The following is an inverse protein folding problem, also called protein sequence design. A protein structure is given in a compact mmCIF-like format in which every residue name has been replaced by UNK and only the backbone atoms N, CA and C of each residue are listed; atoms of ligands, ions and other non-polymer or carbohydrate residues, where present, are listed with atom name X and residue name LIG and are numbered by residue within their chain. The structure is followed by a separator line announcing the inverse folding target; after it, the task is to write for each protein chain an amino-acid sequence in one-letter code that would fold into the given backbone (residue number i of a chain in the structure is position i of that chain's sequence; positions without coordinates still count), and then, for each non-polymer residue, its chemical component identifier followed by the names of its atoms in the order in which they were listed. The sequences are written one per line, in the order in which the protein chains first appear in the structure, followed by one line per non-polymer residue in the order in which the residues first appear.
data_IF_090784970221
#
_entry.id   IF_090784970221
#
_cell.length_a   1.000
_cell.length_b   1.000
_cell.length_c   1.000
_cell.angle_alpha   90.00
_cell.angle_beta   90.00
_cell.angle_gamma   90.00
#
_symmetry.space_group_name_H-M   'P 1'
#
loop_
_entity.id
_entity.type
_entity.pdbx_description
1 polymer ?
#
# COMPACT_ATOMS: atom_id res chain seq x y z
N UNK A 1 -45.28 -18.68 79.80
CA UNK A 1 -45.48 -17.03 80.53
C UNK A 1 -45.73 -16.57 79.35
N UNK A 2 -46.81 -16.06 78.96
CA UNK A 2 -46.55 -14.72 77.99
C UNK A 2 -47.23 -13.10 78.41
N UNK A 3 -45.78 -12.48 78.01
CA UNK A 3 -45.84 -11.31 78.18
C UNK A 3 -45.49 -10.91 76.95
N UNK A 4 -46.36 -9.05 76.54
CA UNK A 4 -46.48 -8.40 75.40
C UNK A 4 -45.39 -7.54 75.78
N UNK A 5 -45.12 -7.09 74.18
CA UNK A 5 -45.24 -5.44 74.71
C UNK A 5 -44.35 -4.41 73.21
N UNK A 6 -45.04 -3.82 72.63
CA UNK A 6 -45.88 -3.21 71.77
C UNK A 6 -44.90 -1.81 71.19
N UNK A 7 -45.10 -1.24 70.15
CA UNK A 7 -45.10 -0.01 69.84
C UNK A 7 -43.71 0.81 68.76
N UNK A 8 -43.81 1.32 68.16
CA UNK A 8 -42.52 2.31 67.64
C UNK A 8 -42.80 2.43 65.85
N UNK A 9 -43.37 3.37 65.79
CA UNK A 9 -44.21 3.40 64.38
C UNK A 9 -42.88 4.67 63.66
N UNK A 10 -42.22 4.41 62.92
CA UNK A 10 -41.68 5.39 61.43
C UNK A 10 -41.70 4.80 60.45
N UNK A 11 -42.43 5.60 59.46
CA UNK A 11 -42.64 5.37 58.22
C UNK A 11 -41.23 6.36 57.59
N UNK A 12 -39.94 5.64 56.47
CA UNK A 12 -39.37 6.90 55.39
C UNK A 12 -39.62 5.63 54.08
N UNK A 13 -40.04 6.23 53.21
CA UNK A 13 -40.42 5.94 51.65
C UNK A 13 -38.78 6.54 51.54
N UNK A 14 -38.43 5.43 50.51
CA UNK A 14 -37.37 5.81 49.72
C UNK A 14 -36.86 4.87 48.48
N UNK A 15 -37.14 5.20 47.24
CA UNK A 15 -36.69 4.72 46.13
C UNK A 15 -36.08 4.88 46.16
N UNK A 16 -34.97 3.39 45.56
CA UNK A 16 -33.67 3.23 44.99
C UNK A 16 -34.00 2.06 43.95
N UNK A 17 -33.79 2.54 42.91
CA UNK A 17 -33.69 1.79 41.69
C UNK A 17 -32.49 1.06 41.18
N UNK A 18 -32.36 -0.24 40.38
CA UNK A 18 -31.31 -0.84 40.07
C UNK A 18 -30.04 -0.58 40.22
N UNK A 19 -29.75 -1.71 40.76
CA UNK A 19 -28.22 -2.03 39.71
C UNK A 19 -27.78 -3.51 40.01
N UNK A 20 -28.33 -3.72 38.71
CA UNK A 20 -27.61 -5.21 37.94
C UNK A 20 -26.50 -4.61 37.45
N UNK A 21 -25.56 -4.72 37.93
CA UNK A 21 -24.17 -5.15 37.51
C UNK A 21 -23.81 -6.02 37.69
N UNK A 22 -23.83 -7.17 37.00
CA UNK A 22 -22.84 -8.02 36.91
C UNK A 22 -21.61 -7.79 36.37
N UNK A 23 -20.40 -8.09 37.46
CA UNK A 23 -19.29 -7.96 36.95
C UNK A 23 -18.54 -8.74 35.76
N UNK A 24 -18.41 -8.05 34.31
CA UNK A 24 -17.95 -8.46 33.15
C UNK A 24 -16.72 -8.08 34.00
N UNK A 25 -16.08 -9.27 33.59
CA UNK A 25 -14.60 -9.46 34.20
C UNK A 25 -13.70 -9.14 33.04
N UNK A 26 -13.26 -7.81 33.04
CA UNK A 26 -12.36 -7.55 31.75
C UNK A 26 -11.10 -8.08 31.75
N UNK A 27 -10.87 -9.10 32.50
CA UNK A 27 -9.78 -10.29 32.82
C UNK A 27 -9.71 -11.61 31.93
N UNK A 28 -11.33 -11.97 31.82
CA UNK A 28 -11.91 -12.89 30.99
C UNK A 28 -11.88 -12.58 29.32
N UNK A 29 -12.36 -11.17 28.67
CA UNK A 29 -11.72 -11.35 27.84
C UNK A 29 -10.04 -10.31 27.26
N UNK A 30 -9.47 -10.28 28.31
CA UNK A 30 -7.76 -10.43 28.11
C UNK A 30 -7.53 -11.88 27.63
N UNK A 31 -7.74 -12.79 28.36
CA UNK A 31 -7.95 -13.72 28.40
C UNK A 31 -7.70 -14.88 27.32
N UNK A 32 -9.10 -14.81 26.83
CA UNK A 32 -9.33 -15.42 25.28
C UNK A 32 -8.88 -14.35 23.90
N UNK A 33 -7.55 -13.64 24.13
CA UNK A 33 -6.90 -13.25 22.85
C UNK A 33 -7.08 -14.81 22.02
N UNK A 34 -7.54 -14.91 20.40
CA UNK A 34 -7.13 -16.12 19.66
C UNK A 34 -5.67 -16.19 19.57
N UNK A 35 -5.14 -17.45 19.02
CA UNK A 35 -3.97 -17.79 18.82
C UNK A 35 -3.44 -16.71 17.87
N UNK A 36 -2.74 -15.92 17.93
CA UNK A 36 -2.13 -15.14 16.68
C UNK A 36 -1.48 -15.77 15.54
N UNK A 37 -1.63 -15.61 14.63
CA UNK A 37 -2.12 -16.91 13.01
C UNK A 37 -1.28 -17.90 12.97
N UNK A 38 -1.72 -19.09 12.33
CA UNK A 38 -0.91 -20.00 12.07
C UNK A 38 -0.69 -19.64 10.76
N UNK A 39 -0.92 -17.96 9.90
CA UNK A 39 -0.97 -17.48 8.76
C UNK A 39 0.32 -17.13 7.84
N UNK A 40 1.11 -17.33 7.20
CA UNK A 40 2.39 -17.28 6.57
C UNK A 40 1.36 -16.07 5.56
N UNK A 41 2.21 -14.90 5.38
CA UNK A 41 2.29 -13.52 4.24
C UNK A 41 3.29 -14.39 3.41
N UNK A 42 2.55 -13.55 1.75
CA UNK A 42 3.73 -14.11 1.00
C UNK A 42 3.63 -12.97 -0.15
N UNK A 43 4.77 -12.27 -0.76
CA UNK A 43 4.71 -11.62 -1.91
C UNK A 43 5.49 -11.97 -3.13
N UNK A 44 5.35 -11.58 -4.25
CA UNK A 44 6.32 -11.78 -5.19
C UNK A 44 5.71 -10.31 -6.36
N UNK A 45 6.95 -9.53 -6.90
CA UNK A 45 6.81 -8.59 -7.53
C UNK A 45 7.18 -9.50 -9.48
N UNK A 46 6.06 -9.80 -10.40
CA UNK A 46 5.85 -10.27 -11.57
C UNK A 46 6.62 -9.11 -12.28
N UNK A 47 7.66 -9.52 -12.85
CA UNK A 47 8.64 -8.90 -14.03
C UNK A 47 8.93 -9.69 -15.06
N UNK A 48 9.20 -9.35 -16.26
CA UNK A 48 9.79 -9.42 -17.12
C UNK A 48 11.27 -10.31 -17.39
N UNK A 49 11.92 -9.28 -16.65
CA UNK A 49 13.55 -10.07 -16.04
C UNK A 49 13.89 -11.16 -15.14
N UNK A 50 12.44 -11.35 -14.48
CA UNK A 50 12.68 -12.92 -14.01
C UNK A 50 12.23 -13.60 -15.05
N UNK A 51 11.94 -13.52 -16.13
CA UNK A 51 11.41 -14.46 -17.11
C UNK A 51 12.55 -15.42 -17.52
N UNK A 52 12.88 -16.91 -17.75
CA UNK A 52 13.91 -17.75 -18.18
C UNK A 52 13.72 -18.33 -19.86
N UNK A 53 14.36 -18.48 -20.67
CA UNK A 53 15.03 -17.22 -21.08
C UNK A 53 14.43 -15.84 -20.94
N UNK A 54 15.60 -14.80 -20.27
CA UNK A 54 15.18 -13.18 -20.71
C UNK A 54 14.67 -12.76 -21.85
N UNK A 55 13.79 -12.35 -21.93
CA UNK A 55 12.91 -11.53 -23.66
C UNK A 55 14.13 -10.85 -23.77
N UNK A 56 14.74 -10.30 -25.18
CA UNK A 56 15.31 -8.74 -25.43
C UNK A 56 13.58 -7.48 -25.76
N UNK A 57 14.03 -6.76 -25.15
CA UNK A 57 13.19 -5.38 -25.38
C UNK A 57 11.42 -5.55 -24.96
N UNK A 58 11.66 -6.31 -23.86
CA UNK A 58 10.74 -6.90 -23.45
C UNK A 58 9.71 -5.23 -22.46
N UNK A 59 8.46 -5.04 -22.64
CA UNK A 59 7.50 -4.40 -21.98
C UNK A 59 7.35 -4.48 -20.62
N UNK A 60 7.53 -3.73 -19.80
CA UNK A 60 7.82 -3.58 -18.63
C UNK A 60 6.23 -4.27 -18.14
N UNK A 61 6.40 -5.83 -17.96
CA UNK A 61 5.07 -5.87 -17.29
C UNK A 61 5.42 -6.42 -15.73
N UNK A 62 4.34 -5.21 -15.07
CA UNK A 62 4.96 -5.02 -13.25
C UNK A 62 3.38 -5.50 -13.22
N UNK A 63 3.27 -6.69 -12.30
CA UNK A 63 2.29 -7.25 -11.54
C UNK A 63 2.81 -7.56 -9.73
N UNK A 64 2.09 -7.17 -9.40
CA UNK A 64 1.88 -7.65 -7.42
C UNK A 64 1.47 -8.96 -7.60
N UNK A 65 2.06 -10.38 -6.82
CA UNK A 65 0.64 -11.42 -6.32
C UNK A 65 1.21 -11.10 -4.70
N UNK A 66 0.51 -11.28 -4.15
CA UNK A 66 0.01 -10.89 -2.43
C UNK A 66 -0.59 -12.09 -1.89
N UNK A 67 -0.48 -12.82 -1.10
CA UNK A 67 -1.03 -14.50 -0.62
C UNK A 67 -1.00 -14.28 0.92
N UNK A 68 -1.94 -15.08 1.36
CA UNK A 68 -2.10 -15.39 2.95
C UNK A 68 -1.67 -16.96 2.92
N UNK A 69 -0.65 -17.68 3.61
CA UNK A 69 -1.28 -19.47 3.52
C UNK A 69 -1.48 -19.65 4.84
N UNK A 70 -2.83 -20.20 5.16
CA UNK A 70 -3.07 -21.05 6.75
C UNK A 70 -2.51 -22.77 6.45
N UNK A 71 -1.47 -22.57 7.31
CA UNK A 71 -1.17 -23.85 7.83
C UNK A 71 -1.85 -24.76 8.37
N UNK A 72 -3.18 -24.50 8.94
CA UNK A 72 -3.81 -25.69 9.28
C UNK A 72 -4.85 -26.22 8.51
N UNK A 73 -5.12 -25.24 7.36
CA UNK A 73 -6.40 -25.47 6.16
C UNK A 73 -5.48 -25.79 5.10
N UNK A 74 -3.96 -25.81 5.15
CA UNK A 74 -3.39 -25.55 3.79
C UNK A 74 -3.77 -24.73 2.29
N UNK A 75 -4.89 -23.29 2.97
CA UNK A 75 -5.35 -22.67 2.08
C UNK A 75 -4.46 -21.38 1.28
N UNK A 76 -4.03 -21.34 0.52
CA UNK A 76 -3.62 -20.55 -0.24
C UNK A 76 -4.32 -19.06 -0.75
N UNK A 77 -4.82 -18.10 0.13
CA UNK A 77 -5.62 -17.14 -0.35
C UNK A 77 -4.57 -16.23 -0.72
N UNK A 78 -4.79 -15.52 -2.23
CA UNK A 78 -4.52 -14.94 -3.15
C UNK A 78 -4.52 -13.51 -4.19
N UNK A 79 -4.26 -12.54 -4.52
CA UNK A 79 -4.42 -11.42 -4.99
C UNK A 79 -3.11 -11.24 -6.03
N UNK A 80 -3.72 -11.28 -7.30
CA UNK A 80 -2.75 -10.70 -8.50
C UNK A 80 -2.99 -9.48 -9.26
N UNK A 81 -2.58 -8.08 -9.19
CA UNK A 81 -2.56 -6.82 -8.99
C UNK A 81 -1.66 -6.62 -10.53
N UNK A 82 -2.04 -6.52 -11.35
CA UNK A 82 -1.40 -6.02 -13.27
C UNK A 82 -1.74 -4.49 -13.46
N UNK A 83 -2.50 -3.75 -12.18
CA UNK A 83 -2.58 -2.27 -12.12
C UNK A 83 -1.46 -1.48 -12.66
N UNK A 84 -0.91 -1.20 -14.06
CA UNK A 84 -0.27 -0.55 -14.63
C UNK A 84 -0.84 1.03 -15.04
N UNK A 85 -0.77 2.27 -14.59
CA UNK A 85 -1.91 2.60 -15.28
C UNK A 85 -2.50 3.36 -16.48
N UNK A 86 -2.14 2.89 -17.63
CA UNK A 86 -3.08 2.95 -19.03
C UNK A 86 -3.38 1.81 -19.59
N UNK A 87 -2.78 0.46 -19.11
CA UNK A 87 -3.13 -0.32 -20.14
C UNK A 87 -3.49 -1.36 -18.94
N UNK A 88 -4.83 -1.71 -19.23
CA UNK A 88 -4.82 -3.69 -18.59
C UNK A 88 -4.05 -4.54 -19.79
N UNK A 89 -3.33 -5.03 -18.81
CA UNK A 89 -2.54 -6.09 -20.03
C UNK A 89 -3.51 -7.54 -19.77
N UNK A 90 -4.46 -7.67 -21.06
CA UNK A 90 -4.63 -9.05 -20.79
C UNK A 90 -3.76 -10.80 -20.43
N UNK A 91 -4.01 -10.52 -19.65
CA UNK A 91 -3.40 -12.03 -18.96
C UNK A 91 -4.41 -13.10 -19.85
N UNK A 92 -4.05 -13.89 -20.48
CA UNK A 92 -4.91 -15.42 -20.94
C UNK A 92 -4.94 -16.09 -19.83
N UNK A 93 -4.05 -16.18 -18.93
CA UNK A 93 -3.41 -17.27 -18.04
C UNK A 93 -2.68 -17.03 -16.67
N UNK A 94 -3.06 -17.58 -15.55
CA UNK A 94 -2.30 -17.08 -14.24
C UNK A 94 -1.58 -18.49 -13.46
N UNK A 95 -0.93 -18.52 -13.78
CA UNK A 95 0.11 -20.18 -12.92
C UNK A 95 0.93 -19.72 -11.69
N UNK A 96 0.59 -20.79 -10.48
CA UNK A 96 1.95 -20.94 -9.93
C UNK A 96 2.56 -22.21 -10.36
N UNK A 97 4.23 -22.05 -10.39
CA UNK A 97 4.74 -23.35 -10.80
C UNK A 97 5.84 -23.88 -9.49
N UNK A 98 6.05 -24.69 -9.75
CA UNK A 98 7.36 -25.65 -8.92
C UNK A 98 8.70 -25.41 -9.62
N UNK A 99 9.35 -24.18 -8.63
CA UNK A 99 10.60 -24.10 -9.18
C UNK A 99 11.74 -23.10 -8.27
N UNK A 100 12.76 -23.23 -8.22
CA UNK A 100 13.62 -22.16 -7.55
C UNK A 100 13.86 -21.25 -8.15
N UNK A 101 13.89 -19.89 -8.05
CA UNK A 101 13.99 -18.75 -8.78
C UNK A 101 15.18 -19.01 -9.53
N UNK A 102 14.76 -18.13 -11.07
CA UNK A 102 15.35 -18.53 -12.04
C UNK A 102 15.60 -19.48 -12.41
N UNK A 103 14.73 -20.56 -12.79
CA UNK A 103 14.22 -21.58 -13.23
C UNK A 103 13.01 -22.20 -13.57
N UNK A 104 12.90 -22.23 -14.37
CA UNK A 104 11.29 -22.96 -15.04
C UNK A 104 11.57 -24.25 -14.48
N UNK A 105 10.24 -24.62 -14.17
CA UNK A 105 9.21 -25.86 -13.77
C UNK A 105 8.51 -25.78 -14.20
N UNK A 106 7.43 -27.40 -14.00
CA UNK A 106 6.26 -27.81 -14.36
C UNK A 106 4.97 -26.41 -13.03
N UNK A 107 3.50 -26.29 -14.21
CA UNK A 107 2.65 -25.32 -13.78
C UNK A 107 2.63 -26.64 -12.27
N UNK A 108 2.09 -25.84 -11.16
CA UNK A 108 1.59 -26.62 -9.83
C UNK A 108 0.17 -26.26 -9.82
N UNK A 109 -0.40 -24.93 -10.34
CA UNK A 109 -1.77 -24.60 -10.23
C UNK A 109 -2.22 -23.36 -11.45
N UNK A 110 -3.07 -23.31 -11.81
CA UNK A 110 -3.95 -22.56 -12.66
C UNK A 110 -4.88 -21.71 -12.28
N UNK A 111 -4.54 -20.19 -11.92
CA UNK A 111 -5.22 -19.31 -11.10
C UNK A 111 -6.64 -19.34 -11.81
N UNK A 112 -7.69 -19.13 -11.54
CA UNK A 112 -9.28 -19.35 -12.48
C UNK A 112 -9.32 -17.71 -12.63
N UNK A 113 -9.08 -16.84 -11.44
CA UNK A 113 -8.96 -15.09 -11.48
C UNK A 113 -8.00 -14.45 -10.89
N UNK A 114 -7.89 -13.66 -10.50
CA UNK A 114 -7.00 -12.42 -10.20
C UNK A 114 -6.87 -12.21 -8.92
N UNK A 115 -8.08 -12.96 -8.32
CA UNK A 115 -7.66 -13.10 -6.67
C UNK A 115 -8.99 -14.58 -6.37
N UNK A 116 -8.72 -15.60 -5.54
CA UNK A 116 -8.79 -16.43 -5.05
C UNK A 116 -8.34 -17.36 -4.26
N UNK A 117 -8.82 -18.74 -4.02
CA UNK A 117 -7.92 -19.26 -2.82
C UNK A 117 -8.08 -21.09 -3.32
N UNK A 118 -6.99 -20.93 -3.06
CA UNK A 118 -6.48 -22.66 -3.91
C UNK A 118 -5.96 -23.31 -2.00
N UNK A 119 -6.28 -24.96 -2.70
CA UNK A 119 -6.14 -25.98 -1.20
C UNK A 119 -4.53 -26.01 -1.80
N UNK A 120 -3.23 -26.39 -0.89
CA UNK A 120 -1.97 -26.74 -1.59
C UNK A 120 -2.09 -28.22 -0.82
N UNK A 121 -1.61 -29.11 -1.78
CA UNK A 121 -0.44 -30.26 -1.63
C UNK A 121 0.60 -29.74 -0.42
N UNK A 122 0.98 -31.31 0.69
CA UNK A 122 1.77 -31.14 1.30
C UNK A 122 3.12 -31.08 1.02
N UNK A 123 2.96 -31.66 -0.78
CA UNK A 123 4.49 -31.43 -1.04
C UNK A 123 4.91 -30.06 -1.92
N UNK A 124 3.70 -29.06 -2.36
CA UNK A 124 3.52 -27.66 -2.51
C UNK A 124 4.05 -26.91 -1.93
N UNK A 125 3.05 -27.17 -0.41
CA UNK A 125 3.35 -26.49 0.69
C UNK A 125 5.07 -26.03 0.90
N UNK A 126 5.91 -27.40 1.27
CA UNK A 126 6.96 -27.51 1.26
C UNK A 126 7.87 -26.91 0.51
N UNK A 127 7.49 -26.66 -1.02
CA UNK A 127 8.21 -25.87 -1.94
C UNK A 127 7.67 -24.15 -1.91
N UNK A 128 6.42 -24.24 -1.68
CA UNK A 128 6.53 -22.10 -1.14
C UNK A 128 7.22 -22.21 0.01
N UNK A 129 7.43 -22.95 1.10
CA UNK A 129 7.88 -22.68 2.29
C UNK A 129 9.83 -22.35 2.08
N UNK A 130 10.05 -23.41 1.38
CA UNK A 130 11.09 -23.27 0.92
C UNK A 130 11.79 -22.12 -0.35
N UNK A 131 10.33 -21.20 -0.56
CA UNK A 131 11.16 -20.17 -1.59
C UNK A 131 11.20 -20.81 -2.95
N UNK A 132 10.25 -22.13 -3.02
CA UNK A 132 11.04 -22.74 -4.47
C UNK A 132 9.73 -22.78 -5.32
N UNK A 133 9.11 -21.85 -5.52
CA UNK A 133 7.51 -21.59 -6.01
C UNK A 133 7.54 -20.16 -6.69
N UNK A 134 7.17 -19.79 -7.97
CA UNK A 134 6.95 -18.62 -8.70
C UNK A 134 5.55 -18.41 -9.33
N UNK A 135 5.23 -17.17 -9.67
CA UNK A 135 3.74 -17.02 -10.29
C UNK A 135 4.46 -16.28 -11.84
N UNK A 136 3.36 -16.72 -12.87
CA UNK A 136 4.05 -16.66 -13.94
C UNK A 136 2.31 -15.82 -14.95
N UNK A 137 2.69 -14.93 -15.17
CA UNK A 137 1.44 -14.36 -16.09
C UNK A 137 1.42 -14.85 -17.93
N UNK A 138 1.03 -15.37 -18.53
CA UNK A 138 1.18 -15.97 -19.99
C UNK A 138 0.10 -15.23 -20.70
N UNK A 139 0.50 -15.15 -21.94
CA UNK A 139 -0.79 -13.89 -22.86
C UNK A 139 -0.11 -15.04 -24.05
N UNK A 140 -1.16 -14.60 -25.19
CA UNK A 140 -0.96 -14.97 -26.52
C UNK A 140 -1.57 -16.46 -26.64
N UNK A 141 -1.18 -16.50 -27.90
CA UNK A 141 -2.01 -17.98 -28.76
C UNK A 141 -1.01 -18.68 -30.01
N UNK A 142 0.31 -19.55 -29.57
CA UNK A 142 0.68 -19.82 -28.38
C UNK A 142 0.69 -19.27 -26.97
N UNK A 143 0.46 -19.79 -25.97
CA UNK A 143 0.96 -18.62 -24.69
C UNK A 143 2.46 -19.12 -24.37
N UNK A 144 2.51 -17.94 -23.82
CA UNK A 144 4.21 -17.56 -23.30
C UNK A 144 4.08 -16.65 -21.90
N UNK A 145 5.15 -16.94 -21.09
CA UNK A 145 5.32 -16.31 -20.20
C UNK A 145 5.78 -15.09 -20.13
N UNK A 146 4.43 -13.82 -20.21
CA UNK A 146 5.00 -12.28 -20.16
C UNK A 146 5.89 -11.97 -19.19
N UNK A 147 5.02 -12.45 -17.47
CA UNK A 147 6.09 -11.70 -16.48
C UNK A 147 6.51 -12.97 -15.40
N UNK A 148 7.29 -13.05 -14.43
CA UNK A 148 7.47 -13.91 -13.40
C UNK A 148 7.73 -13.30 -12.46
N UNK A 149 7.34 -13.93 -11.32
CA UNK A 149 7.38 -13.38 -9.63
C UNK A 149 7.91 -14.76 -8.82
N UNK A 150 9.14 -14.62 -8.49
CA UNK A 150 9.62 -15.52 -7.12
C UNK A 150 8.92 -15.52 -6.07
N UNK A 151 8.56 -16.28 -5.27
CA UNK A 151 7.29 -15.83 -4.21
C UNK A 151 8.25 -16.05 -3.23
N UNK A 152 7.92 -15.21 -1.99
CA UNK A 152 9.03 -14.93 -0.70
C UNK A 152 8.23 -15.02 0.27
N UNK A 153 8.44 -15.65 1.42
CA UNK A 153 7.99 -15.22 2.56
C UNK A 153 7.95 -13.67 3.22
N UNK A 154 7.22 -12.95 3.69
CA UNK A 154 7.30 -12.11 3.88
C UNK A 154 7.58 -12.14 6.09
N UNK A 155 8.03 -11.19 6.48
CA UNK A 155 8.39 -11.05 7.46
C UNK A 155 7.46 -11.22 8.39
N UNK A 156 7.26 -12.46 9.73
CA UNK A 156 5.77 -12.72 10.36
C UNK A 156 5.64 -11.68 11.53
N UNK A 157 6.62 -10.97 11.48
CA UNK A 157 6.27 -9.78 12.46
C UNK A 157 4.87 -9.70 12.18
N UNK A 158 4.00 -9.26 13.25
CA UNK A 158 2.52 -9.30 12.94
C UNK A 158 2.41 -7.83 12.35
N UNK A 159 1.76 -8.48 11.10
CA UNK A 159 2.08 -7.16 10.15
C UNK A 159 1.75 -5.73 10.99
N UNK A 160 2.60 -5.19 11.28
CA UNK A 160 2.28 -3.70 11.98
C UNK A 160 0.85 -3.17 11.83
N UNK A 161 -0.41 -3.48 12.16
CA UNK A 161 -1.40 -2.87 11.60
C UNK A 161 -1.37 -1.57 11.07
N UNK A 162 -1.02 -1.08 9.57
CA UNK A 162 -0.39 0.03 9.67
C UNK A 162 -1.33 0.94 10.31
N UNK A 163 -0.46 2.06 11.30
CA UNK A 163 -0.85 2.95 11.87
C UNK A 163 -1.76 3.71 10.42
N UNK A 164 -2.91 4.34 11.17
CA UNK A 164 -3.60 5.09 10.78
C UNK A 164 -2.76 6.09 9.02
N UNK A 165 -3.56 5.31 7.83
CA UNK A 165 -2.92 5.72 6.89
C UNK A 165 -3.06 6.93 6.19
N UNK A 166 -3.11 7.89 5.30
CA UNK A 166 -3.42 8.81 4.46
C UNK A 166 -2.71 8.87 3.17
N UNK A 167 -3.82 8.62 2.42
CA UNK A 167 -3.13 8.61 0.96
C UNK A 167 -2.98 10.18 0.37
N UNK A 168 -2.32 10.78 -0.17
CA UNK A 168 -2.37 12.12 -0.93
C UNK A 168 -1.78 11.80 -2.13
N UNK A 169 -1.91 12.75 -3.06
CA UNK A 169 -1.84 13.06 -4.89
C UNK A 169 -1.41 14.18 -4.73
N UNK A 170 -0.33 14.68 -5.15
CA UNK A 170 0.27 16.05 -6.16
C UNK A 170 0.26 15.62 -7.58
N UNK A 171 -0.78 17.05 -8.05
CA UNK A 171 -0.42 16.92 -9.67
C UNK A 171 0.60 18.52 -9.85
N UNK A 172 2.05 17.89 -10.57
CA UNK A 172 2.81 18.81 -10.74
C UNK A 172 2.65 19.63 -12.35
N UNK A 173 3.18 21.06 -12.51
CA UNK A 173 3.31 21.40 -13.59
C UNK A 173 3.93 22.59 -13.21
N UNK A 174 4.86 23.42 -14.07
CA UNK A 174 5.56 24.74 -14.13
C UNK A 174 4.59 25.81 -13.68
N UNK A 175 3.21 26.45 -14.20
CA UNK A 175 2.42 27.08 -14.07
C UNK A 175 2.07 27.39 -12.47
N UNK A 176 1.91 26.34 -11.70
CA UNK A 176 1.85 26.20 -10.08
C UNK A 176 3.21 26.59 -9.13
N UNK A 177 4.43 26.70 -9.91
CA UNK A 177 5.94 27.42 -9.39
C UNK A 177 5.45 28.95 -9.22
N UNK A 178 6.36 29.45 -8.63
CA UNK A 178 6.31 30.42 -7.79
C UNK A 178 7.57 31.45 -8.05
N UNK A 179 7.30 32.42 -9.09
CA UNK A 179 7.11 32.72 -10.01
C UNK A 179 6.86 31.36 -11.14
N UNK A 180 5.76 31.54 -11.81
CA UNK A 180 5.91 30.12 -12.88
C UNK A 180 6.94 29.96 -14.01
N UNK A 181 7.15 29.29 -14.75
CA UNK A 181 8.01 28.68 -15.43
C UNK A 181 6.99 28.21 -16.68
N UNK A 182 8.32 28.15 -17.56
CA UNK A 182 7.72 28.30 -19.19
C UNK A 182 7.72 26.73 -19.37
N UNK A 183 8.29 25.91 -18.06
CA UNK A 183 7.99 24.40 -18.73
C UNK A 183 6.76 23.99 -19.11
N UNK A 184 6.36 23.28 -19.82
CA UNK A 184 5.45 22.33 -20.20
C UNK A 184 5.22 20.88 -19.97
N UNK A 185 6.26 20.38 -19.20
CA UNK A 185 6.17 19.27 -18.07
C UNK A 185 5.25 19.68 -17.24
N UNK A 186 4.72 17.94 -17.09
CA UNK A 186 3.54 17.56 -16.11
C UNK A 186 3.91 15.87 -15.29
N UNK A 187 3.04 16.09 -13.98
CA UNK A 187 3.15 15.07 -13.37
C UNK A 187 2.19 14.66 -12.30
N UNK A 188 2.23 13.22 -11.56
CA UNK A 188 1.21 12.87 -11.20
C UNK A 188 2.13 12.32 -9.93
N UNK A 189 2.57 12.62 -8.93
CA UNK A 189 3.40 12.12 -7.58
C UNK A 189 2.28 11.41 -6.74
N UNK A 190 1.97 10.32 -6.13
CA UNK A 190 0.99 9.70 -5.23
C UNK A 190 1.57 9.27 -3.66
N UNK A 191 1.45 9.22 -2.85
CA UNK A 191 2.27 8.79 -1.97
C UNK A 191 0.72 8.22 -0.79
N UNK A 192 1.25 7.26 0.11
CA UNK A 192 1.05 6.93 1.44
C UNK A 192 1.66 7.56 2.80
N UNK A 193 1.27 8.12 3.51
CA UNK A 193 1.72 8.23 4.60
C UNK A 193 1.32 7.65 6.39
N UNK A 194 1.97 6.95 6.80
CA UNK A 194 2.01 6.53 8.08
C UNK A 194 1.93 7.11 9.19
N UNK A 195 1.13 7.46 9.90
CA UNK A 195 0.52 8.34 10.95
C UNK A 195 1.55 7.92 12.50
N UNK A 196 1.62 6.36 12.35
CA UNK A 196 2.50 5.83 13.42
C UNK A 196 4.14 6.03 13.12
N UNK A 197 4.51 5.90 12.17
CA UNK A 197 5.60 5.67 11.90
C UNK A 197 6.59 7.00 11.45
N UNK A 198 5.44 8.48 10.57
CA UNK A 198 5.70 9.41 10.23
C UNK A 198 6.68 9.33 8.84
N UNK A 199 6.25 8.23 7.86
CA UNK A 199 6.88 7.53 6.44
C UNK A 199 6.06 7.99 5.55
N UNK A 200 6.39 8.51 5.00
CA UNK A 200 5.69 9.09 3.42
C UNK A 200 6.48 8.27 2.50
N UNK A 201 5.75 6.99 1.90
CA UNK A 201 5.97 6.12 1.22
C UNK A 201 5.52 6.96 -0.26
N UNK A 202 6.06 7.40 -1.30
CA UNK A 202 5.83 7.95 -2.80
C UNK A 202 5.95 7.05 -4.33
N UNK A 203 5.33 7.51 -4.53
CA UNK A 203 5.75 7.02 -6.49
C UNK A 203 5.12 8.24 -7.40
N UNK A 204 5.53 8.24 -8.60
CA UNK A 204 5.43 8.43 -9.75
C UNK A 204 4.98 7.97 -10.88
N UNK A 205 3.65 8.43 -11.37
CA UNK A 205 3.23 8.21 -12.68
C UNK A 205 3.98 8.51 -14.09
N UNK A 206 4.94 7.64 -14.74
CA UNK A 206 5.09 8.48 -16.24
C UNK A 206 4.25 8.33 -17.27
N UNK A 207 3.73 9.43 -18.35
CA UNK A 207 3.12 9.41 -18.95
C UNK A 207 3.73 9.90 -20.27
N UNK A 208 3.22 10.05 -21.63
CA UNK A 208 3.23 10.91 -22.51
C UNK A 208 3.35 12.13 -22.24
N UNK A 209 4.37 12.90 -22.42
CA UNK A 209 4.43 14.50 -21.82
C UNK A 209 4.24 14.38 -20.58
N UNK A 210 4.88 13.92 -19.88
CA UNK A 210 4.98 13.90 -18.63
C UNK A 210 6.65 14.33 -17.81
N UNK A 211 6.89 14.76 -16.66
CA UNK A 211 7.95 14.46 -15.98
C UNK A 211 9.12 13.18 -15.99
N UNK A 212 9.89 13.31 -16.80
CA UNK A 212 10.85 12.07 -16.29
C UNK A 212 11.64 12.08 -15.13
N UNK A 213 11.38 10.93 -14.68
CA UNK A 213 12.32 10.77 -13.04
C UNK A 213 13.99 10.20 -13.31
N UNK A 214 13.82 10.21 -14.87
CA UNK A 214 14.98 9.13 -15.15
C UNK A 214 16.67 9.81 -15.22
N UNK A 215 16.80 10.74 -14.80
CA UNK A 215 18.21 11.52 -14.45
C UNK A 215 18.84 11.98 -13.15
N UNK A 216 20.01 11.83 -13.17
CA UNK A 216 20.56 12.07 -11.47
C UNK A 216 20.88 13.25 -11.20
N UNK A 217 20.30 14.38 -12.53
CA UNK A 217 20.23 15.96 -12.22
C UNK A 217 18.81 16.35 -11.93
N UNK A 218 17.95 15.48 -11.71
CA UNK A 218 16.77 16.11 -10.87
C UNK A 218 16.52 15.96 -9.43
N UNK A 219 16.40 16.85 -8.60
CA UNK A 219 16.19 16.70 -7.22
C UNK A 219 15.16 17.25 -6.97
N UNK A 220 14.27 16.71 -5.91
CA UNK A 220 12.59 16.15 -5.58
C UNK A 220 12.45 16.79 -4.43
N UNK A 221 11.68 17.76 -4.19
CA UNK A 221 11.66 18.53 -2.79
C UNK A 221 10.12 18.21 -2.15
N UNK A 222 9.93 17.80 -0.63
CA UNK A 222 8.89 18.54 -0.51
C UNK A 222 8.97 19.35 0.33
N UNK A 223 8.15 20.65 0.56
CA UNK A 223 8.14 21.83 0.90
C UNK A 223 7.26 22.09 1.26
N UNK A 224 7.23 23.01 2.81
CA UNK A 224 6.17 23.02 3.73
C UNK A 224 5.94 24.57 3.36
N UNK A 225 4.61 24.62 2.66
CA UNK A 225 4.36 26.01 2.25
C UNK A 225 2.28 26.01 2.10
N UNK A 226 1.53 27.20 2.04
CA UNK A 226 0.47 27.61 1.22
C UNK A 226 0.56 27.31 -0.36
N UNK A 227 -0.71 26.95 -0.58
CA UNK A 227 -0.39 27.29 -2.32
C UNK A 227 -0.51 28.58 -2.38
N UNK A 228 0.46 28.38 -3.75
CA UNK A 228 0.45 29.96 -4.25
C UNK A 228 1.95 30.86 -3.28
N UNK A 229 2.25 30.02 -2.21
CA UNK A 229 3.64 30.38 -1.73
C UNK A 229 5.01 29.47 -1.21
N UNK A 230 6.00 30.34 -1.56
CA UNK A 230 7.36 29.06 -1.10
C UNK A 230 7.27 29.48 0.43
N UNK A 231 8.08 27.99 0.35
CA UNK A 231 8.74 27.78 2.13
C UNK A 231 9.53 27.21 2.26
N UNK A 232 10.31 26.24 3.24
CA UNK A 232 11.32 25.51 3.48
C UNK A 232 11.20 24.27 2.95
N UNK A 233 12.42 23.62 2.25
CA UNK A 233 12.47 22.24 2.46
C UNK A 233 12.15 21.35 3.46
N UNK A 234 11.51 20.08 3.51
CA UNK A 234 11.21 19.51 4.80
C UNK A 234 11.59 18.22 4.44
N UNK A 235 11.63 17.49 3.01
CA UNK A 235 12.36 16.11 2.76
C UNK A 235 12.19 16.68 1.27
N UNK A 236 13.48 15.19 1.34
CA UNK A 236 14.34 15.51 -0.19
C UNK A 236 13.61 13.82 -0.81
N UNK A 237 13.09 14.11 -1.95
CA UNK A 237 12.21 12.86 -1.99
C UNK A 237 13.24 12.18 -3.55
N UNK A 238 13.87 10.95 -3.22
CA UNK A 238 14.69 9.90 -4.23
C UNK A 238 13.97 9.41 -4.85
N UNK A 239 14.18 9.49 -6.13
CA UNK A 239 13.44 8.77 -7.24
C UNK A 239 14.45 8.21 -8.29
N UNK A 240 14.52 6.58 -7.96
CA UNK A 240 15.66 6.15 -8.13
C UNK A 240 15.07 5.77 -9.91
N UNK A 241 15.81 6.32 -10.78
CA UNK A 241 15.40 6.63 -12.08
C UNK A 241 14.33 5.00 -12.75
N UNK A 242 13.50 5.54 -13.58
CA UNK A 242 13.07 4.12 -14.22
C UNK A 242 11.71 4.98 -14.75
N UNK A 243 10.89 3.79 -15.03
CA UNK A 243 9.32 4.23 -16.08
C UNK A 243 8.09 4.05 -14.60
N UNK A 244 8.62 3.44 -13.21
CA UNK A 244 7.93 3.74 -11.77
C UNK A 244 8.76 4.10 -10.62
N UNK A 245 9.48 5.06 -10.71
CA UNK A 245 10.03 5.87 -9.99
C UNK A 245 9.48 5.54 -8.27
N UNK A 246 9.92 5.13 -7.25
CA UNK A 246 9.63 5.35 -5.77
C UNK A 246 10.52 5.12 -5.12
N UNK A 247 10.16 5.52 -3.94
CA UNK A 247 10.78 5.93 -2.75
C UNK A 247 9.77 6.12 -1.31
N UNK A 248 10.52 5.98 -0.07
CA UNK A 248 10.15 6.70 0.65
C UNK A 248 10.87 7.75 1.65
N UNK A 249 10.17 8.54 2.27
CA UNK A 249 10.66 9.61 2.99
C UNK A 249 10.14 9.56 4.46
N UNK A 250 10.96 10.07 5.71
CA UNK A 250 10.65 11.01 6.86
C UNK A 250 10.31 11.89 6.93
N UNK A 251 9.01 12.25 7.38
CA UNK A 251 8.23 13.67 7.56
C UNK A 251 8.65 14.09 9.05
N UNK A 252 9.19 15.33 9.21
CA UNK A 252 9.22 15.52 10.66
C UNK A 252 8.03 15.79 11.56
N UNK A 253 7.89 15.19 12.54
CA UNK A 253 6.13 15.10 13.58
C UNK A 253 6.05 16.44 13.44
N UNK A 254 6.73 17.77 12.89
CA UNK A 254 6.19 19.25 13.34
C UNK A 254 5.51 19.62 11.90
N UNK A 255 5.51 18.77 10.98
CA UNK A 255 5.28 18.97 9.53
C UNK A 255 4.15 18.24 9.43
N UNK A 256 3.57 17.23 10.07
CA UNK A 256 2.58 16.28 10.14
C UNK A 256 1.00 17.35 9.55
N UNK A 257 0.93 18.24 10.40
CA UNK A 257 -0.34 18.79 10.20
C UNK A 257 -0.57 19.69 8.79
N UNK A 258 0.63 19.90 8.33
CA UNK A 258 1.02 20.93 7.19
C UNK A 258 0.65 19.86 6.24
N UNK A 259 0.91 18.86 6.22
CA UNK A 259 1.22 17.41 5.29
C UNK A 259 -0.57 17.23 5.41
N UNK A 260 -0.96 16.78 5.64
CA UNK A 260 -2.26 16.16 6.40
C UNK A 260 -3.32 17.53 5.67
N UNK A 261 -3.38 18.94 5.90
CA UNK A 261 -4.00 20.15 5.80
C UNK A 261 -3.57 20.68 4.14
N UNK A 262 -2.97 19.63 3.81
CA UNK A 262 -3.06 20.34 2.42
C UNK A 262 -1.92 21.21 2.22
N UNK A 263 -1.34 21.89 3.30
CA UNK A 263 0.06 22.88 3.73
C UNK A 263 1.58 22.50 2.95
N UNK A 264 1.30 21.93 2.25
CA UNK A 264 2.97 21.08 1.67
C UNK A 264 2.76 21.30 0.12
N UNK A 265 4.02 20.82 -0.28
CA UNK A 265 3.76 20.73 -1.86
C UNK A 265 4.99 20.00 -2.16
N UNK A 266 5.09 19.73 -3.33
CA UNK A 266 6.51 18.68 -4.03
C UNK A 266 6.95 19.91 -5.31
N UNK A 267 8.32 20.21 -5.08
CA UNK A 267 8.84 20.60 -5.84
C UNK A 267 9.82 20.14 -6.81
N UNK A 268 10.06 20.32 -8.31
CA UNK A 268 10.39 19.22 -8.76
C UNK A 268 11.78 20.50 -9.30
N UNK A 269 13.11 20.33 -9.28
CA UNK A 269 14.20 20.83 -10.21
C UNK A 269 14.96 20.22 -10.85
N UNK A 270 15.37 20.66 -12.28
CA UNK A 270 16.09 20.03 -13.09
C UNK A 270 17.36 21.58 -13.26
N UNK A 271 18.65 21.00 -14.22
CA UNK A 271 19.66 21.92 -14.34
C UNK A 271 18.74 23.27 -15.09
N UNK A 272 17.88 23.01 -15.75
CA UNK A 272 17.55 23.79 -16.66
C UNK A 272 16.55 25.19 -16.10
N UNK A 273 16.01 24.78 -14.64
CA UNK A 273 14.99 25.17 -14.22
C UNK A 273 15.54 24.89 -12.24
N UNK A 274 16.66 25.40 -11.72
CA UNK A 274 17.29 25.57 -10.57
C UNK A 274 16.07 26.07 -9.75
N UNK A 275 15.42 27.12 -9.87
CA UNK A 275 14.37 27.76 -8.91
C UNK A 275 13.39 26.80 -9.18
N UNK A 276 12.86 25.52 -9.61
CA UNK A 276 11.28 25.00 -9.71
C UNK A 276 11.15 24.77 -10.93
N UNK A 277 11.25 23.01 -11.48
CA UNK A 277 10.53 23.40 -13.19
C UNK A 277 8.96 23.00 -12.94
N UNK A 278 8.68 22.26 -11.70
CA UNK A 278 7.34 22.01 -11.87
C UNK A 278 6.81 21.99 -10.30
N UNK A 279 5.72 22.29 -9.86
CA UNK A 279 5.49 22.29 -8.39
C UNK A 279 3.71 21.86 -8.36
N UNK A 280 3.74 21.03 -7.43
CA UNK A 280 1.86 20.67 -6.95
C UNK A 280 2.05 20.54 -5.71
N UNK A 281 0.86 20.97 -5.03
CA UNK A 281 0.53 20.56 -3.68
C UNK A 281 -0.18 19.01 -3.41
N UNK A 282 0.10 19.05 -2.00
CA UNK A 282 -0.45 17.42 -2.08
C UNK A 282 -1.87 17.47 -1.25
N UNK A 283 -2.48 17.10 -1.98
CA UNK A 283 -3.72 17.00 -1.28
C UNK A 283 -4.02 15.76 -1.08
N UNK A 284 -5.07 15.49 0.09
CA UNK A 284 -5.80 14.04 0.14
C UNK A 284 -6.50 13.46 -0.33
N UNK A 285 -6.33 12.34 -1.15
CA UNK A 285 -7.22 11.74 -2.08
C UNK A 285 -8.27 11.10 -1.18
N UNK A 286 -9.68 11.78 -2.10
CA UNK A 286 -11.23 12.01 -1.73
C UNK A 286 -11.85 10.35 -0.91
N UNK A 287 -11.04 9.30 -1.00
CA UNK A 287 -11.64 8.32 -0.43
C UNK A 287 -11.12 7.69 0.62
N UNK A 288 -12.05 8.56 1.94
CA UNK A 288 -12.46 8.14 2.90
C UNK A 288 -12.07 6.44 3.15
N UNK A 289 -11.31 6.12 4.04
CA UNK A 289 -11.15 4.95 4.52
C UNK A 289 -10.40 3.62 4.19
N UNK A 290 -9.12 3.66 3.38
CA UNK A 290 -8.36 3.00 3.23
C UNK A 290 -7.38 2.20 3.79
N UNK A 291 -7.00 1.05 4.18
CA UNK A 291 -6.19 0.87 5.22
C UNK A 291 -4.96 -0.21 4.11
N UNK A 292 -4.05 0.39 3.85
CA UNK A 292 -3.01 -0.13 2.59
C UNK A 292 -1.75 -1.21 3.80
N UNK A 293 -1.59 -2.41 3.84
CA UNK A 293 -0.14 -2.92 3.90
C UNK A 293 0.71 -1.89 3.21
N UNK A 294 1.82 -1.78 3.94
CA UNK A 294 3.11 -1.11 3.21
C UNK A 294 3.65 -2.02 1.97
N UNK A 295 3.49 -3.30 2.23
CA UNK A 295 3.97 -4.15 1.30
C UNK A 295 2.78 -4.09 -0.46
N UNK A 296 2.30 -3.51 0.11
CA UNK A 296 0.82 -3.57 -1.11
C UNK A 296 0.48 -1.75 -1.92
N UNK A 297 1.74 -1.04 -1.94
CA UNK A 297 1.56 0.11 -2.94
C UNK A 297 0.76 -0.36 -4.07
N UNK A 298 0.37 -1.28 -4.92
CA UNK A 298 -0.02 -1.19 -5.95
C UNK A 298 -1.59 -0.64 -6.05
N UNK A 299 -2.39 -0.63 -4.73
CA UNK A 299 -3.69 -0.05 -5.32
C UNK A 299 -4.56 1.35 -4.55
N UNK A 300 -3.59 2.30 -5.69
CA UNK A 300 -4.15 3.87 -5.49
C UNK A 300 -4.55 4.32 -6.97
N UNK A 301 -5.99 3.68 -7.32
CA UNK A 301 -6.36 4.84 -8.73
C UNK A 301 -7.72 6.14 -8.18
N UNK A 302 -7.01 7.20 -8.00
CA UNK A 302 -7.84 8.30 -8.05
C UNK A 302 -8.22 8.46 -9.74
N UNK A 303 -9.37 7.67 -10.03
CA UNK A 303 -10.44 8.51 -11.34
C UNK A 303 -10.79 9.82 -10.65
N UNK A 304 -10.12 11.16 -11.28
CA UNK A 304 -11.01 12.27 -10.71
C UNK A 304 -10.53 13.29 -11.87
N UNK A 305 -11.59 13.76 -13.47
CA UNK A 305 -11.19 15.08 -13.50
C UNK A 305 -11.87 16.20 -13.18
N UNK A 306 -11.57 16.19 -11.61
CA UNK A 306 -11.60 17.23 -11.50
C UNK A 306 -10.50 18.19 -11.09
N UNK A 307 -10.25 19.30 -11.31
CA UNK A 307 -9.24 20.12 -10.85
C UNK A 307 -8.90 19.65 -9.16
N UNK A 308 -7.76 19.73 -8.83
CA UNK A 308 -7.34 19.92 -7.67
C UNK A 308 -7.56 20.69 -6.54
N UNK A 309 -9.16 21.00 -5.90
CA UNK A 309 -8.87 21.90 -4.88
C UNK A 309 -8.80 21.33 -3.52
N UNK A 310 -7.48 21.41 -3.24
CA UNK A 310 -7.52 22.00 -2.01
C UNK A 310 -8.13 23.34 -1.86
#
# INVERSE_FOLDING_TARGET
MLQKLTSGFLLLLSLGIVSACDQFDLDDLRKKAPPSPPEISLSATLTDNQVVPRRPNSSLSIGAFTATYDQQTNLLTYVVDFSIFFTYIPEDELHLHRGAPGTNGPIAYTLPSHNGTITLTEADEALLLEGNMYVDAEVGNPLYTRSRGAIIRQPSTPVPVPGPQVALTARVDGSQVVPPTSSDRKGIINAIYNKDTNVLAYWSIYTTNNLSFTSSSEAVHLHRGAPGTNGPIIATLSFPGGYYPQGEASIPEADEGALLSGGTYIDVHRAEFPNGEARGQWCRSSKSGLRVPLADISVFVSHSSLPNLC
#
